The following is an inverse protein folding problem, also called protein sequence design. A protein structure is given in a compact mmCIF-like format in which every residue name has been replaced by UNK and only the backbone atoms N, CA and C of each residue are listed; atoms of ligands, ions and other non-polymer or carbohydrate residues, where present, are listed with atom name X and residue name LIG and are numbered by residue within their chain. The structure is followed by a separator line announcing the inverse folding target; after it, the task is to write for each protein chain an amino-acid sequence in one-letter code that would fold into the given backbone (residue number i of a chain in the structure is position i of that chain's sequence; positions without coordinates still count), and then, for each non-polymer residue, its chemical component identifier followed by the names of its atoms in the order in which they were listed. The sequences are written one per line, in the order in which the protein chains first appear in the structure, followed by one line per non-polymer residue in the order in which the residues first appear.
data_IF_429937198983
#
_entry.id   IF_429937198983
#
_cell.length_a   1.000
_cell.length_b   1.000
_cell.length_c   1.000
_cell.angle_alpha   90.00
_cell.angle_beta   90.00
_cell.angle_gamma   90.00
#
_symmetry.space_group_name_H-M   'P 1'
#
loop_
_entity.id
_entity.type
_entity.pdbx_description
1 polymer ?
#
# COMPACT_ATOMS: atom_id res chain seq x y z
N UNK A 1 15.92 33.94 21.12
CA UNK A 1 15.21 33.58 19.99
C UNK A 1 15.42 31.50 19.48
N UNK A 2 15.29 30.85 20.39
CA UNK A 2 15.58 29.67 19.69
C UNK A 2 14.73 29.05 18.55
N UNK A 3 14.70 29.01 17.38
CA UNK A 3 14.46 28.05 16.65
C UNK A 3 14.12 26.64 16.59
N UNK A 4 12.80 26.39 17.58
CA UNK A 4 12.94 24.50 17.85
C UNK A 4 13.57 24.11 16.59
N UNK A 5 14.38 23.23 16.52
CA UNK A 5 14.94 22.27 15.74
C UNK A 5 14.47 21.63 14.79
N UNK A 6 12.80 21.01 15.78
CA UNK A 6 11.84 20.31 15.09
C UNK A 6 11.05 21.14 13.95
N UNK A 7 11.18 22.64 14.51
CA UNK A 7 9.93 23.22 12.81
C UNK A 7 11.08 23.84 11.36
N UNK A 8 12.17 23.82 11.76
CA UNK A 8 13.43 23.88 11.13
C UNK A 8 13.72 22.91 10.41
N UNK A 9 13.76 21.52 10.72
CA UNK A 9 13.66 20.31 10.05
C UNK A 9 12.19 20.08 9.34
N UNK A 10 11.65 19.98 9.85
CA UNK A 10 9.69 20.27 8.82
C UNK A 10 9.76 21.27 7.90
N UNK A 11 10.41 22.08 8.20
CA UNK A 11 10.13 23.22 6.91
C UNK A 11 11.12 22.58 5.84
N UNK A 12 12.45 22.27 5.93
CA UNK A 12 13.22 21.72 5.20
C UNK A 12 12.58 20.29 4.38
N UNK A 13 11.91 19.72 4.86
CA UNK A 13 10.88 18.69 4.16
C UNK A 13 9.48 18.68 3.93
N UNK A 14 9.09 19.44 3.36
CA UNK A 14 7.74 19.88 3.35
C UNK A 14 6.35 18.52 3.18
N UNK A 15 7.09 17.32 2.19
CA UNK A 15 6.60 16.27 1.96
C UNK A 15 6.73 15.32 3.66
N UNK A 16 6.88 15.49 4.10
CA UNK A 16 7.29 14.85 5.36
C UNK A 16 5.74 15.22 6.60
N UNK A 17 5.44 16.79 5.81
CA UNK A 17 3.61 16.90 6.39
C UNK A 17 2.36 16.34 5.53
N UNK A 18 2.80 15.72 4.55
CA UNK A 18 1.98 15.40 3.42
C UNK A 18 1.82 14.06 4.15
N UNK A 19 0.61 13.80 4.29
CA UNK A 19 -0.19 12.63 4.62
C UNK A 19 0.39 11.46 3.99
N UNK A 20 0.78 9.98 4.50
CA UNK A 20 1.61 9.21 3.99
C UNK A 20 0.63 8.30 3.27
N UNK A 21 0.92 8.33 1.69
CA UNK A 21 0.10 6.91 1.04
C UNK A 21 0.99 5.63 1.75
N UNK A 22 0.40 4.13 1.54
CA UNK A 22 0.60 3.03 1.77
C UNK A 22 0.40 2.33 0.15
N UNK A 23 1.75 2.47 -0.45
CA UNK A 23 1.30 1.66 -1.76
C UNK A 23 1.62 0.45 -2.38
N UNK A 24 0.93 -0.60 -2.33
CA UNK A 24 1.39 -2.20 -2.61
C UNK A 24 1.54 -2.28 -4.33
N UNK A 25 2.67 -2.37 -4.41
CA UNK A 25 2.63 -2.60 -6.21
C UNK A 25 2.33 -4.07 -6.46
N UNK A 26 2.24 -4.14 -7.82
CA UNK A 26 1.27 -5.31 -8.32
C UNK A 26 2.40 -6.86 -8.20
N UNK A 27 1.89 -7.84 -7.61
CA UNK A 27 2.75 -8.97 -7.29
C UNK A 27 3.11 -9.44 -5.60
N UNK A 28 2.64 -7.69 -4.45
CA UNK A 28 2.89 -7.32 -3.66
C UNK A 28 1.99 -8.93 -2.65
N UNK A 29 3.38 -9.38 -1.60
CA UNK A 29 2.37 -11.14 -1.12
C UNK A 29 1.63 -10.82 -0.03
N UNK A 30 0.40 -11.20 0.91
CA UNK A 30 -0.07 -11.41 1.85
C UNK A 30 -0.58 -12.33 1.94
N UNK A 31 -0.85 -12.90 3.25
CA UNK A 31 -1.37 -14.28 4.05
C UNK A 31 -2.97 -13.99 3.43
N UNK A 32 -2.86 -15.55 2.66
CA UNK A 32 -5.35 -15.47 2.83
C UNK A 32 -4.93 -16.69 2.68
N UNK A 33 -5.90 -16.96 3.44
CA UNK A 33 -6.02 -18.70 4.13
C UNK A 33 -4.81 -19.39 4.29
N UNK A 34 -4.14 -18.67 4.91
CA UNK A 34 -2.58 -19.71 5.22
C UNK A 34 -1.62 -19.86 4.39
N UNK A 35 -1.91 -18.74 2.80
CA UNK A 35 -1.11 -19.10 1.89
C UNK A 35 -0.71 -17.83 1.18
N UNK A 36 0.68 -17.33 1.09
CA UNK A 36 1.17 -16.16 0.26
C UNK A 36 0.33 -16.50 -0.53
N UNK A 37 -0.13 -15.01 -1.20
CA UNK A 37 -0.74 -14.54 -2.39
C UNK A 37 -0.74 -13.31 -2.82
N UNK A 38 -0.48 -13.57 -4.03
CA UNK A 38 0.08 -11.88 -4.67
C UNK A 38 -1.06 -11.14 -4.60
N UNK A 39 -1.13 -9.60 -4.78
CA UNK A 39 -2.14 -8.99 -4.61
C UNK A 39 -1.97 -7.83 -5.88
N UNK A 40 -2.95 -7.61 -6.80
CA UNK A 40 -3.27 -6.33 -7.46
C UNK A 40 -3.92 -5.48 -7.52
N UNK A 41 -4.30 -4.13 -7.39
CA UNK A 41 -5.41 -3.40 -7.14
C UNK A 41 -5.92 -2.51 -8.68
N UNK A 42 -6.67 -1.33 -8.67
CA UNK A 42 -6.88 -0.33 -9.69
C UNK A 42 -6.32 0.55 -9.65
N UNK A 43 -5.81 0.86 -8.88
CA UNK A 43 -5.08 2.04 -8.14
C UNK A 43 -3.73 2.86 -9.19
N UNK A 44 -3.69 3.93 -9.39
CA UNK A 44 -2.69 4.33 -10.58
C UNK A 44 -1.43 4.32 -9.79
N UNK A 45 -0.42 3.39 -9.88
CA UNK A 45 0.93 3.13 -8.85
C UNK A 45 1.67 5.01 -9.34
N UNK A 46 2.25 5.53 -7.80
CA UNK A 46 2.80 6.79 -8.36
C UNK A 46 4.19 6.20 -8.60
N UNK A 47 4.69 7.59 -9.02
CA UNK A 47 5.79 7.55 -10.01
C UNK A 47 6.44 7.54 -9.01
N UNK A 48 7.70 6.18 -8.83
CA UNK A 48 8.81 6.44 -7.99
C UNK A 48 9.63 7.74 -8.08
N UNK A 49 10.48 8.12 -6.42
CA UNK A 49 11.06 9.19 -6.09
C UNK A 49 11.93 9.09 -7.37
N UNK A 50 12.68 10.53 -7.68
CA UNK A 50 13.52 10.87 -8.71
C UNK A 50 14.83 10.23 -8.07
N UNK A 51 14.61 10.11 -6.62
CA UNK A 51 16.25 9.45 -6.31
C UNK A 51 15.99 8.16 -6.09
N UNK A 52 14.89 7.42 -5.89
CA UNK A 52 14.86 6.27 -5.96
C UNK A 52 15.12 5.48 -7.50
N UNK A 53 14.46 6.09 -8.58
CA UNK A 53 14.84 6.12 -9.65
C UNK A 53 16.16 6.18 -10.12
N UNK A 54 16.90 6.48 -9.86
CA UNK A 54 17.96 6.67 -9.78
C UNK A 54 19.20 5.84 -9.71
N UNK A 55 18.84 5.13 -8.83
CA UNK A 55 19.28 4.07 -8.01
C UNK A 55 18.89 2.61 -8.62
N UNK A 56 18.02 2.51 -8.53
CA UNK A 56 17.09 1.24 -9.21
C UNK A 56 16.72 1.09 -10.27
N UNK A 57 16.69 1.98 -11.00
CA UNK A 57 16.05 1.95 -12.63
C UNK A 57 14.60 2.77 -12.39
N UNK A 58 13.83 2.87 -13.32
CA UNK A 58 12.25 3.53 -13.51
C UNK A 58 11.22 1.63 -12.90
N UNK A 59 10.12 2.72 -11.97
CA UNK A 59 9.73 1.32 -11.38
C UNK A 59 8.49 1.11 -12.69
N UNK A 60 8.71 -0.12 -12.88
CA UNK A 60 7.55 -1.12 -14.11
C UNK A 60 6.61 -0.86 -14.19
N UNK A 61 5.84 -0.81 -13.06
CA UNK A 61 4.41 -0.76 -12.49
C UNK A 61 4.01 1.05 -12.60
N UNK A 62 5.37 2.10 -12.93
CA UNK A 62 4.86 3.48 -12.82
C UNK A 62 3.47 3.75 -13.46
N UNK A 63 2.73 4.43 -13.02
CA UNK A 63 1.02 5.06 -14.18
C UNK A 63 0.48 3.95 -14.30
N UNK A 64 0.61 2.83 -14.07
CA UNK A 64 -0.14 1.62 -14.20
C UNK A 64 -1.34 1.50 -13.27
N UNK A 65 -2.30 1.19 -14.24
CA UNK A 65 -3.70 0.96 -12.99
C UNK A 65 -3.82 -0.93 -12.07
N UNK A 66 -3.06 -0.55 -11.38
CA UNK A 66 -2.32 -1.82 -10.79
C UNK A 66 -1.77 -2.12 -9.32
N UNK A 67 -1.81 -1.11 -8.74
CA UNK A 67 -1.60 -0.22 -7.40
C UNK A 67 -2.40 -0.93 -6.77
N UNK A 68 -2.51 -1.10 -5.23
CA UNK A 68 -3.51 -0.92 -4.16
C UNK A 68 -2.74 -0.19 -3.05
N UNK A 69 -3.52 1.35 -3.55
CA UNK A 69 -3.06 2.37 -2.55
C UNK A 69 -3.95 2.99 -1.51
N UNK A 70 -3.20 2.31 0.00
CA UNK A 70 -4.00 2.80 0.79
C UNK A 70 -3.34 4.40 0.70
N UNK A 71 -4.38 5.30 0.39
CA UNK A 71 -4.55 6.95 0.72
C UNK A 71 -4.64 7.25 2.50
N UNK A 72 -4.47 8.16 2.71
CA UNK A 72 -4.59 8.82 4.01
C UNK A 72 -5.95 8.48 4.49
N UNK A 73 -6.86 9.07 3.26
CA UNK A 73 -8.11 9.24 3.67
C UNK A 73 -8.82 7.86 3.98
N UNK A 74 -8.85 6.77 2.65
CA UNK A 74 -8.84 6.10 2.35
C UNK A 74 -9.74 4.98 3.33
N UNK A 75 -11.49 4.55 3.37
CA UNK A 75 -12.01 3.74 4.35
C UNK A 75 -11.78 2.58 3.86
N UNK A 76 -11.61 2.53 2.69
CA UNK A 76 -11.67 0.75 2.02
C UNK A 76 -10.58 1.57 0.38
N UNK A 77 -10.27 -0.57 0.00
CA UNK A 77 -9.34 -0.93 -0.97
C UNK A 77 -9.72 -1.74 -1.81
N UNK A 78 -10.20 -1.75 -2.60
CA UNK A 78 -10.01 -2.87 -3.64
C UNK A 78 -9.14 -3.31 -4.17
N UNK A 79 -8.80 -5.00 -4.54
CA UNK A 79 -8.43 -5.93 -4.38
C UNK A 79 -8.82 -7.12 -5.26
N UNK A 80 -7.75 -7.29 -5.98
CA UNK A 80 -7.55 -8.86 -6.69
C UNK A 80 -6.28 -9.38 -6.39
N UNK A 81 -6.77 -10.77 -6.88
CA UNK A 81 -5.99 -11.93 -6.00
C UNK A 81 -6.40 -13.42 -6.79
N UNK A 82 -5.70 -14.31 -7.03
CA UNK A 82 -6.48 -15.68 -7.39
C UNK A 82 -6.92 -16.36 -5.71
N UNK A 83 -7.83 -16.90 -5.84
CA UNK A 83 -8.38 -18.01 -5.38
C UNK A 83 -8.19 -19.07 -5.68
N UNK A 84 -7.04 -19.49 -4.54
CA UNK A 84 -6.35 -20.89 -4.68
C UNK A 84 -7.39 -21.89 -4.30
N UNK A 85 -8.49 -21.89 -3.36
CA UNK A 85 -9.33 -22.19 -3.13
C UNK A 85 -10.32 -22.74 -4.43
N UNK A 86 -10.91 -21.89 -4.94
CA UNK A 86 -12.08 -21.82 -6.11
C UNK A 86 -10.90 -22.00 -7.46
N UNK A 87 -9.68 -23.18 -7.72
CA UNK A 87 -8.95 -23.40 -8.48
C UNK A 87 -7.93 -22.36 -9.76
N UNK A 88 -7.78 -20.99 -8.24
CA UNK A 88 -6.90 -20.07 -9.13
C UNK A 88 -7.65 -18.93 -9.92
N UNK A 89 -9.39 -19.00 -9.97
CA UNK A 89 -10.14 -18.00 -10.67
C UNK A 89 -9.99 -16.51 -9.76
N UNK A 90 -9.70 -15.60 -10.34
CA UNK A 90 -9.34 -13.72 -10.14
C UNK A 90 -10.51 -13.33 -9.38
N UNK A 91 -10.64 -13.17 -7.68
CA UNK A 91 -11.19 -12.96 -6.93
C UNK A 91 -11.13 -11.49 -6.67
N UNK A 92 -12.07 -10.89 -6.36
CA UNK A 92 -12.26 -8.94 -6.08
C UNK A 92 -12.90 -8.80 -4.89
N UNK A 93 -12.19 -8.11 -3.94
CA UNK A 93 -12.87 -7.86 -2.87
C UNK A 93 -12.38 -6.11 -2.51
N UNK A 94 -13.09 -5.84 -1.40
CA UNK A 94 -13.45 -4.83 -0.86
C UNK A 94 -13.00 -4.73 0.09
N UNK A 95 -11.66 -4.33 0.63
CA UNK A 95 -10.57 -4.24 2.24
C UNK A 95 -11.16 -3.05 3.02
N UNK A 96 -11.42 -3.34 4.02
CA UNK A 96 -11.51 -2.08 4.94
C UNK A 96 -10.38 -1.74 5.81
N UNK A 97 -10.21 -0.53 5.55
CA UNK A 97 -8.86 0.08 6.18
C UNK A 97 -9.17 0.60 7.79
N UNK A 98 -8.23 0.00 8.52
CA UNK A 98 -8.30 0.66 9.88
C UNK A 98 -7.33 1.06 10.63
N UNK A 99 -7.81 2.02 11.46
CA UNK A 99 -6.55 3.32 11.38
C UNK A 99 -6.94 3.43 12.76
N UNK A 100 -5.57 2.96 13.65
CA UNK A 100 -5.86 3.45 15.35
C UNK A 100 -4.08 3.59 15.92
N UNK A 101 -3.63 4.87 16.07
CA UNK A 101 -2.64 5.23 16.86
C UNK A 101 -1.73 5.06 15.78
N UNK A 102 -1.73 5.53 14.38
CA UNK A 102 -0.90 5.61 13.66
C UNK A 102 -0.22 3.99 12.65
N UNK A 103 -0.90 3.36 13.38
CA UNK A 103 -1.19 2.06 12.52
C UNK A 103 -2.37 2.25 11.34
N UNK A 104 -1.77 1.25 10.47
CA UNK A 104 -2.76 0.88 9.54
C UNK A 104 -2.87 -0.68 9.46
N UNK A 105 -4.38 -1.13 9.07
CA UNK A 105 -4.92 -2.68 9.08
C UNK A 105 -5.65 -2.79 8.12
N UNK A 106 -5.70 -3.87 7.44
CA UNK A 106 -6.69 -4.31 6.52
C UNK A 106 -7.63 -5.66 6.88
N UNK A 107 -8.52 -5.32 6.58
CA UNK A 107 -9.53 -5.92 6.95
C UNK A 107 -10.31 -6.47 5.96
N UNK A 108 -10.25 -7.87 5.66
CA UNK A 108 -10.69 -8.72 4.49
C UNK A 108 -12.94 -8.89 4.64
N UNK A 109 -13.53 -9.03 3.67
CA UNK A 109 -14.85 -8.95 4.11
C UNK A 109 -15.86 -10.05 4.63
N UNK A 110 -14.13 -11.18 4.59
CA UNK A 110 -15.10 -12.31 5.76
C UNK A 110 -14.39 -12.00 7.07
N UNK A 111 -13.94 -11.18 7.08
CA UNK A 111 -13.46 -10.42 9.06
C UNK A 111 -12.09 -10.58 9.47
N UNK A 112 -11.47 -11.37 8.02
CA UNK A 112 -9.86 -11.72 8.57
C UNK A 112 -9.27 -10.35 8.34
N UNK A 113 -7.88 -11.01 9.67
CA UNK A 113 -6.86 -9.31 9.04
C UNK A 113 -6.10 -9.78 8.06
N UNK A 114 -5.30 -8.99 7.25
CA UNK A 114 -4.73 -8.83 5.93
C UNK A 114 -3.09 -9.04 6.75
N UNK A 115 -2.38 -9.90 6.26
CA UNK A 115 -1.05 -9.85 7.01
C UNK A 115 -0.09 -10.10 5.54
N UNK A 116 1.48 -8.98 6.07
CA UNK A 116 2.12 -9.84 4.92
C UNK A 116 2.69 -10.78 4.59
N UNK A 117 3.22 -11.37 3.71
CA UNK A 117 4.05 -12.63 3.95
C UNK A 117 5.40 -11.80 4.64
N UNK A 118 6.01 -13.29 5.33
CA UNK A 118 7.24 -12.80 6.08
C UNK A 118 8.05 -13.26 5.03
N UNK A 119 9.15 -11.99 4.57
CA UNK A 119 10.32 -12.93 4.04
C UNK A 119 11.22 -13.06 4.70
#
# INVERSE_FOLDING_TARGET
MAANVSQAFIAQYPDLQKPISLVFVPGYKVMIGGKATPITGEDTCPPQDGVMAKLFGPNPYEGSNKCVEVSPTATEVHVKFPDVAAGGSLKEEKWSVLRDGGRVALRRPNGDFVTPEKS
#
